data_IF_522718222951
#
_entry.id   IF_522718222951
#
_cell.length_a   1.000
_cell.length_b   1.000
_cell.length_c   1.000
_cell.angle_alpha   90.00
_cell.angle_beta   90.00
_cell.angle_gamma   90.00
#
_symmetry.space_group_name_H-M   'P 1'
#
loop_
_entity.id
_entity.type
_entity.pdbx_description
1 polymer ?
#
# COMPACT_ATOMS: atom_id res chain seq x y z
N UNK A 1 -31.50 20.30 19.42
CA UNK A 1 -31.42 18.67 19.25
C UNK A 1 -31.45 17.78 18.33
N UNK A 2 -30.92 18.40 17.07
CA UNK A 2 -31.53 17.96 15.90
C UNK A 2 -30.30 17.67 15.02
N UNK A 3 -29.17 17.26 15.58
CA UNK A 3 -27.93 16.67 14.97
C UNK A 3 -28.18 15.32 15.11
N UNK A 4 -28.75 14.63 15.98
CA UNK A 4 -29.08 12.89 15.77
C UNK A 4 -29.85 12.76 14.49
N UNK A 5 -30.64 13.12 14.18
CA UNK A 5 -31.35 13.27 13.12
C UNK A 5 -30.54 13.13 11.86
N UNK A 6 -29.91 14.31 11.89
CA UNK A 6 -28.92 13.95 10.76
C UNK A 6 -28.48 12.92 10.48
N UNK A 7 -27.89 12.34 11.56
CA UNK A 7 -26.45 11.62 11.76
C UNK A 7 -27.96 9.99 11.30
N UNK A 8 -28.99 10.14 11.55
CA UNK A 8 -30.03 8.79 10.88
C UNK A 8 -30.84 9.01 9.85
N UNK A 9 -30.51 9.78 9.31
CA UNK A 9 -30.29 9.97 7.86
C UNK A 9 -29.68 9.97 7.06
N UNK A 10 -28.31 10.04 7.80
CA UNK A 10 -26.83 9.77 6.79
C UNK A 10 -27.67 8.52 5.91
N UNK A 11 -27.02 8.49 4.56
CA UNK A 11 -27.23 7.66 3.47
C UNK A 11 -26.29 6.21 4.31
N UNK A 12 -26.98 4.67 4.31
CA UNK A 12 -26.68 3.85 4.97
C UNK A 12 -25.53 3.66 4.53
N UNK A 13 -24.71 4.18 3.17
CA UNK A 13 -23.55 3.68 2.57
C UNK A 13 -21.90 4.24 3.49
N UNK A 14 -22.64 5.44 3.96
CA UNK A 14 -22.00 6.44 5.03
C UNK A 14 -21.26 5.54 6.10
N UNK A 15 -22.25 5.06 7.05
CA UNK A 15 -22.61 4.32 7.97
C UNK A 15 -21.81 2.76 8.19
N UNK A 16 -21.96 1.99 6.35
CA UNK A 16 -21.19 0.88 6.15
C UNK A 16 -19.58 0.93 6.18
N UNK A 17 -19.37 2.23 5.25
CA UNK A 17 -17.92 2.41 4.88
C UNK A 17 -16.88 2.88 6.46
N UNK A 18 -18.00 3.35 7.40
CA UNK A 18 -17.21 3.17 8.56
C UNK A 18 -17.09 2.30 9.54
N UNK A 19 -18.14 1.58 10.04
CA UNK A 19 -18.04 0.01 10.11
C UNK A 19 -17.34 -0.73 9.68
N UNK A 20 -17.41 -0.80 8.75
CA UNK A 20 -16.10 -1.75 7.69
C UNK A 20 -14.93 -1.79 8.14
N UNK A 21 -14.69 -0.65 8.05
CA UNK A 21 -12.93 -0.34 8.19
C UNK A 21 -12.49 -1.09 9.14
N UNK A 22 -12.88 -1.12 10.69
CA UNK A 22 -12.28 -1.71 11.54
C UNK A 22 -12.46 -3.40 11.27
N UNK A 23 -13.29 -3.73 10.49
CA UNK A 23 -13.82 -5.26 10.82
C UNK A 23 -12.20 -5.86 9.44
N UNK A 24 -11.97 -4.98 8.28
CA UNK A 24 -11.42 -5.16 7.75
C UNK A 24 -9.51 -4.83 8.51
N UNK A 25 -9.20 -4.20 8.98
CA UNK A 25 -7.93 -4.04 9.56
C UNK A 25 -8.16 -5.32 10.76
N UNK A 26 -8.81 -5.35 11.15
CA UNK A 26 -8.75 -7.49 11.98
C UNK A 26 -8.53 -8.10 11.22
N UNK A 27 -9.25 -8.56 9.67
CA UNK A 27 -8.99 -9.40 9.13
C UNK A 27 -7.78 -9.26 8.51
N UNK A 28 -7.07 -8.46 8.01
CA UNK A 28 -5.66 -8.09 7.50
C UNK A 28 -5.19 -8.37 8.47
N UNK A 29 -4.90 -7.99 9.99
CA UNK A 29 -4.21 -8.86 11.29
C UNK A 29 -4.12 -10.04 11.47
N UNK A 30 -5.34 -10.48 11.49
CA UNK A 30 -5.26 -12.10 11.46
C UNK A 30 -4.33 -12.93 10.71
N UNK A 31 -4.59 -12.08 9.49
CA UNK A 31 -4.25 -13.05 8.02
C UNK A 31 -2.63 -12.66 7.78
N UNK A 32 -2.07 -11.48 8.24
CA UNK A 32 -0.87 -10.97 8.04
C UNK A 32 0.30 -11.91 8.92
N UNK A 33 0.04 -12.29 9.60
CA UNK A 33 0.91 -13.69 10.34
C UNK A 33 0.96 -15.00 9.13
N UNK A 34 -0.11 -15.43 8.92
CA UNK A 34 0.29 -16.24 7.74
C UNK A 34 0.62 -16.04 6.84
N UNK A 35 0.86 -14.85 6.01
CA UNK A 35 0.75 -14.46 4.89
C UNK A 35 2.58 -14.24 4.82
N UNK A 36 3.36 -13.49 5.82
CA UNK A 36 4.74 -13.69 6.59
C UNK A 36 5.31 -14.92 6.71
N UNK A 37 4.71 -15.98 7.31
CA UNK A 37 4.94 -17.63 6.90
C UNK A 37 5.31 -17.85 5.52
N UNK A 38 4.11 -17.62 4.94
CA UNK A 38 4.03 -18.39 3.76
C UNK A 38 5.50 -17.41 2.91
N UNK A 39 5.30 -16.55 3.33
CA UNK A 39 6.44 -15.35 1.73
C UNK A 39 7.85 -15.34 2.77
N UNK A 40 7.91 -16.73 3.53
CA UNK A 40 9.67 -17.30 4.42
C UNK A 40 9.92 -15.84 4.98
N UNK A 41 9.24 -14.79 5.73
CA UNK A 41 9.78 -13.95 5.99
C UNK A 41 10.67 -12.82 4.65
N UNK A 42 10.37 -12.98 4.13
CA UNK A 42 11.13 -12.21 2.83
C UNK A 42 11.28 -10.80 2.45
N UNK A 43 12.08 -9.81 3.09
CA UNK A 43 11.89 -8.42 2.81
C UNK A 43 10.98 -7.70 2.21
N UNK A 44 10.97 -8.35 0.63
CA UNK A 44 9.88 -8.06 -0.25
C UNK A 44 8.20 -8.08 0.45
N UNK A 45 7.91 -9.23 1.22
CA UNK A 45 6.84 -9.83 1.64
C UNK A 45 6.48 -8.72 2.70
N UNK A 46 7.19 -8.51 3.35
CA UNK A 46 7.00 -7.39 4.94
C UNK A 46 6.61 -6.29 3.89
N UNK A 47 7.54 -5.67 3.28
CA UNK A 47 7.16 -4.59 2.25
C UNK A 47 5.65 -4.58 1.89
N UNK A 48 5.39 -5.79 1.05
CA UNK A 48 4.00 -5.71 0.50
C UNK A 48 2.99 -5.74 1.48
N UNK A 49 2.75 -6.14 2.25
CA UNK A 49 1.94 -6.58 3.54
C UNK A 49 1.92 -5.14 4.21
N UNK A 50 2.94 -4.55 5.06
CA UNK A 50 2.88 -2.74 5.27
C UNK A 50 2.35 -2.21 4.39
N UNK A 51 2.60 -2.50 3.09
CA UNK A 51 1.73 -1.22 1.99
C UNK A 51 0.61 -1.62 1.37
N UNK A 52 0.04 -3.06 1.98
CA UNK A 52 -1.28 -3.06 2.25
C UNK A 52 -1.98 -2.90 3.35
N UNK A 53 -1.55 -2.76 4.29
CA UNK A 53 -2.09 -2.07 5.44
C UNK A 53 -2.42 -0.54 4.96
N UNK A 54 -1.37 -0.12 4.79
CA UNK A 54 -1.31 1.57 4.38
C UNK A 54 -2.40 1.96 3.32
N UNK A 55 -2.75 0.81 2.28
CA UNK A 55 -3.93 0.85 0.94
C UNK A 55 -4.86 0.99 1.83
N UNK A 56 -5.56 0.59 3.06
CA UNK A 56 -6.57 0.06 3.49
C UNK A 56 -6.86 1.25 4.25
N UNK A 57 -5.89 1.77 5.18
CA UNK A 57 -5.85 2.74 6.22
C UNK A 57 -6.12 4.17 5.33
N UNK A 58 -5.92 3.90 4.12
CA UNK A 58 -5.74 4.92 2.97
C UNK A 58 -7.43 5.09 2.70
N UNK A 59 -8.00 4.30 2.45
CA UNK A 59 -9.32 4.61 2.13
C UNK A 59 -10.59 5.02 2.55
N UNK A 60 -10.12 4.87 4.06
CA UNK A 60 -10.72 5.81 5.30
C UNK A 60 -10.82 6.98 4.98
N UNK A 61 -9.28 7.77 4.56
CA UNK A 61 -9.13 9.00 4.46
C UNK A 61 -10.10 9.47 3.03
N UNK A 62 -10.24 8.90 2.66
CA UNK A 62 -11.24 8.81 0.97
C UNK A 62 -12.34 9.10 0.85
N UNK A 63 -12.83 8.16 1.96
CA UNK A 63 -14.42 8.19 2.72
C UNK A 63 -14.87 9.75 3.14
N UNK A 64 -13.85 10.06 3.93
CA UNK A 64 -13.73 11.16 4.60
C UNK A 64 -13.74 12.41 4.06
N UNK A 65 -12.48 12.14 3.00
CA UNK A 65 -12.82 13.82 1.75
C UNK A 65 -14.23 13.11 0.58
N UNK A 66 -14.63 12.28 0.75
CA UNK A 66 -15.64 11.93 0.00
C UNK A 66 -16.91 12.42 0.31
N UNK A 67 -17.24 12.26 1.64
CA UNK A 67 -17.89 13.00 2.63
C UNK A 67 -18.00 14.64 2.52
N UNK A 68 -16.92 14.92 3.02
CA UNK A 68 -16.53 16.19 2.71
C UNK A 68 -16.97 16.65 1.22
N UNK A 69 -16.54 16.58 0.52
CA UNK A 69 -16.70 17.19 -0.67
C UNK A 69 -18.44 16.90 -0.90
N UNK A 70 -18.90 15.49 -0.95
CA UNK A 70 -20.45 15.67 -0.56
C UNK A 70 -21.25 16.60 -0.25
N UNK A 71 -20.81 17.41 1.14
CA UNK A 71 -21.61 18.05 2.13
C UNK A 71 -21.25 19.38 1.37
N UNK A 72 -20.36 19.78 1.14
CA UNK A 72 -19.81 20.89 0.22
C UNK A 72 -20.37 21.48 -0.98
N UNK A 73 -20.65 20.11 -2.22
CA UNK A 73 -21.53 20.04 -3.02
C UNK A 73 -22.96 20.36 -2.66
N UNK A 74 -23.53 19.75 -1.61
CA UNK A 74 -24.99 20.28 -1.46
C UNK A 74 -24.94 21.68 -0.58
N UNK A 75 -24.23 22.17 0.12
CA UNK A 75 -24.08 23.65 0.13
C UNK A 75 -23.84 24.45 -1.21
N UNK A 76 -23.22 23.97 -2.10
CA UNK A 76 -23.18 25.00 -3.12
C UNK A 76 -24.30 24.95 -4.33
N UNK A 77 -25.02 24.28 -4.42
CA UNK A 77 -26.66 23.70 -5.02
C UNK A 77 -27.65 24.68 -4.10
N UNK A 78 -27.42 24.49 -2.72
CA UNK A 78 -28.55 24.92 -2.34
C UNK A 78 -27.85 26.33 -1.46
N UNK A 79 -27.85 27.19 -1.66
CA UNK A 79 -27.56 28.59 -1.31
C UNK A 79 -28.94 28.93 -0.30
N UNK A 80 -29.14 28.37 0.79
CA UNK A 80 -30.21 28.86 1.89
C UNK A 80 -31.31 29.99 2.10
N UNK A 81 -31.85 30.23 1.31
CA UNK A 81 -32.68 31.93 1.30
C UNK A 81 -33.87 30.96 0.69
N UNK A 82 -34.41 30.12 0.44
CA UNK A 82 -35.48 30.00 -0.04
C UNK A 82 -35.83 28.01 0.36
N UNK A 83 -36.53 28.41 1.98
CA UNK A 83 -37.09 27.08 2.74
C UNK A 83 -38.55 26.95 2.34
N UNK A 84 -39.39 27.35 1.46
CA UNK A 84 -40.41 27.27 0.26
C UNK A 84 -40.30 26.64 -1.20
N UNK A 85 -39.01 27.32 -1.63
CA UNK A 85 -38.32 26.17 -3.03
C UNK A 85 -38.59 25.41 -3.01
N UNK A 86 -37.71 24.98 -1.48
CA UNK A 86 -37.13 23.55 -1.16
C UNK A 86 -37.83 22.75 -0.88
N UNK A 87 -39.04 22.82 -0.29
CA UNK A 87 -39.92 21.94 -0.28
C UNK A 87 -40.93 22.21 -1.82
N UNK A 88 -41.02 22.85 -2.14
CA UNK A 88 -41.33 22.71 -4.07
C UNK A 88 -40.43 21.54 -4.60
N UNK A 89 -39.09 22.09 -4.78
CA UNK A 89 -38.32 21.42 -5.50
C UNK A 89 -37.92 19.91 -5.19
N UNK A 90 -38.18 19.87 -3.65
CA UNK A 90 -38.46 18.46 -3.31
C UNK A 90 -39.71 17.41 -4.31
N UNK A 91 -40.55 18.03 -4.27
CA UNK A 91 -42.24 17.42 -4.69
C UNK A 91 -42.20 17.23 -6.24
N UNK A 92 -41.50 18.78 -6.81
CA UNK A 92 -41.12 18.34 -8.03
C UNK A 92 -40.68 18.27 -9.29
N UNK A 93 -39.04 17.06 -8.58
CA UNK A 93 -38.24 16.26 -9.45
C UNK A 93 -38.17 14.80 -9.02
N UNK A 94 -38.45 13.98 -9.53
CA UNK A 94 -38.96 12.82 -9.37
C UNK A 94 -38.20 12.05 -8.56
N UNK A 95 -38.62 11.86 -7.18
CA UNK A 95 -37.89 11.66 -6.52
C UNK A 95 -37.01 10.25 -6.44
N UNK A 96 -37.25 9.29 -7.74
CA UNK A 96 -37.21 8.09 -8.13
C UNK A 96 -35.33 8.75 -8.75
N UNK A 97 -35.48 9.83 -9.82
CA UNK A 97 -34.24 10.22 -10.33
C UNK A 97 -32.89 10.75 -9.33
N UNK A 98 -33.66 11.80 -8.40
CA UNK A 98 -32.96 12.23 -7.37
C UNK A 98 -32.41 10.94 -6.41
N UNK A 99 -33.01 9.95 -6.26
CA UNK A 99 -32.57 8.59 -5.92
C UNK A 99 -31.52 7.86 -6.61
N UNK A 100 -31.95 7.57 -7.69
CA UNK A 100 -30.78 7.09 -8.79
C UNK A 100 -29.51 7.47 -8.77
N UNK A 101 -29.44 9.11 -9.09
CA UNK A 101 -28.27 9.88 -9.81
C UNK A 101 -27.23 10.44 -7.94
N UNK A 102 -28.30 10.22 -7.02
CA UNK A 102 -27.65 10.43 -5.47
C UNK A 102 -26.87 9.38 -4.98
N UNK A 103 -27.41 7.98 -5.49
CA UNK A 103 -26.75 6.48 -5.22
C UNK A 103 -25.91 6.13 -6.35
N UNK A 104 -25.87 6.55 -7.45
CA UNK A 104 -24.84 6.44 -8.49
C UNK A 104 -23.54 7.48 -8.08
N UNK A 105 -23.82 8.73 -7.88
CA UNK A 105 -22.88 9.26 -7.83
C UNK A 105 -21.91 9.33 -6.02
N UNK A 106 -22.64 8.73 -5.24
CA UNK A 106 -22.60 8.33 -4.04
C UNK A 106 -21.79 7.10 -4.31
N UNK A 107 -22.03 6.04 -5.14
CA UNK A 107 -21.41 4.66 -5.17
C UNK A 107 -20.00 4.88 -5.90
N UNK A 108 -20.14 6.13 -7.08
CA UNK A 108 -18.81 6.26 -7.79
C UNK A 108 -17.88 7.43 -6.55
N UNK A 109 -18.43 7.97 -5.49
CA UNK A 109 -16.73 8.40 -5.33
C UNK A 109 -16.83 7.74 -4.22
N UNK A 110 -17.71 6.88 -3.30
CA UNK A 110 -17.29 6.08 -2.71
C UNK A 110 -16.08 4.62 -2.63
N UNK A 111 -16.76 4.47 -4.02
CA UNK A 111 -16.26 3.01 -4.62
C UNK A 111 -14.70 3.82 -5.75
N UNK A 112 -14.72 4.76 -6.65
CA UNK A 112 -14.16 5.14 -7.33
C UNK A 112 -12.44 6.00 -6.44
N UNK A 113 -12.70 7.04 -5.78
CA UNK A 113 -11.87 7.17 -5.24
C UNK A 113 -10.77 6.18 -4.48
N UNK A 114 -11.56 5.19 -3.86
CA UNK A 114 -10.61 3.86 -3.39
C UNK A 114 -10.17 2.55 -4.57
N UNK A 115 -10.57 3.05 -5.40
CA UNK A 115 -10.15 2.26 -6.56
C UNK A 115 -9.04 3.10 -7.37
N UNK A 116 -9.19 4.36 -7.37
CA UNK A 116 -7.88 4.99 -7.72
C UNK A 116 -6.64 4.95 -7.28
N UNK A 117 -7.06 5.52 -6.05
CA UNK A 117 -5.74 5.05 -4.97
C UNK A 117 -5.01 3.80 -4.92
N UNK A 118 -6.20 2.42 -4.81
CA UNK A 118 -5.39 1.11 -4.83
C UNK A 118 -4.86 0.81 -6.45
N UNK A 119 -5.25 1.50 -7.23
CA UNK A 119 -4.40 1.43 -8.58
C UNK A 119 -3.20 1.71 -8.70
N UNK A 120 -2.87 3.18 -8.17
CA UNK A 120 -1.68 4.56 -7.63
C UNK A 120 -0.74 3.30 -7.20
N UNK A 121 -1.32 2.86 -5.90
CA UNK A 121 -0.74 2.00 -4.63
C UNK A 121 -0.09 0.48 -5.62
N UNK A 122 -0.77 0.05 -6.38
CA UNK A 122 -0.67 -1.42 -7.03
C UNK A 122 0.65 -1.25 -8.03
N UNK A 123 0.71 0.05 -9.22
CA UNK A 123 1.82 0.71 -9.43
C UNK A 123 2.82 0.98 -8.53
N UNK A 124 2.98 1.63 -7.51
CA UNK A 124 4.01 1.64 -6.77
C UNK A 124 5.09 0.62 -6.52
N UNK A 125 3.93 -0.17 -6.19
CA UNK A 125 4.45 -1.94 -5.34
C UNK A 125 4.92 -2.13 -6.29
N UNK A 126 4.47 -2.18 -7.51
CA UNK A 126 4.87 -3.35 -8.71
C UNK A 126 6.56 -2.80 -8.64
N UNK A 127 7.05 -1.24 -9.11
CA UNK A 127 8.10 -0.37 -9.53
C UNK A 127 9.51 -1.01 -8.26
N UNK A 128 8.33 -0.74 -6.47
CA UNK A 128 9.32 -1.05 -5.56
C UNK A 128 10.22 -2.14 -5.44
N UNK A 129 9.15 -3.51 -6.13
CA UNK A 129 9.01 -5.01 -5.63
C UNK A 129 9.96 -5.09 -6.98
N UNK A 130 9.89 -4.42 -7.83
CA UNK A 130 11.37 -4.50 -8.68
C UNK A 130 12.79 -4.27 -8.64
N UNK A 131 12.69 -2.39 -8.26
CA UNK A 131 13.93 -2.83 -7.80
C UNK A 131 14.79 -3.28 -6.50
N UNK A 132 13.89 -4.07 -5.25
CA UNK A 132 14.12 -4.70 -4.40
C UNK A 132 14.27 -5.99 -5.12
N UNK A 133 14.35 -6.90 -5.90
CA UNK A 133 14.85 -7.84 -6.67
C UNK A 133 16.03 -7.22 -7.26
N UNK A 134 16.35 -6.04 -8.13
CA UNK A 134 17.32 -5.82 -9.02
C UNK A 134 18.52 -4.80 -7.70
N UNK A 135 18.08 -4.98 -6.67
CA UNK A 135 19.36 -4.73 -5.43
C UNK A 135 19.76 -5.86 -5.19
N UNK A 136 18.92 -7.03 -4.51
CA UNK A 136 19.32 -8.20 -4.04
C UNK A 136 20.32 -8.84 -5.07
N UNK A 137 20.30 -8.87 -5.88
CA UNK A 137 20.94 -9.23 -7.02
C UNK A 137 21.97 -8.87 -7.28
N UNK A 138 22.25 -7.63 -7.29
CA UNK A 138 23.34 -6.52 -7.12
C UNK A 138 24.43 -6.85 -5.88
N UNK A 139 24.04 -6.53 -5.00
CA UNK A 139 24.61 -6.52 -3.56
C UNK A 139 25.04 -8.45 -3.96
N UNK A 140 24.18 -9.77 -4.40
CA UNK A 140 25.10 -10.72 -4.34
C UNK A 140 25.70 -11.25 -5.62
N UNK A 141 25.76 -10.27 -6.70
CA UNK A 141 27.21 -9.84 -7.47
C UNK A 141 28.19 -9.57 -6.83
N UNK A 142 28.04 -8.10 -6.46
CA UNK A 142 28.82 -7.42 -5.60
C UNK A 142 30.11 -8.59 -4.13
N UNK A 143 28.90 -9.44 -3.54
CA UNK A 143 29.40 -10.03 -2.81
C UNK A 143 30.14 -11.67 -3.33
N UNK A 144 29.66 -11.73 -4.16
CA UNK A 144 30.46 -12.87 -4.92
C UNK A 144 31.28 -12.65 -5.73
N UNK A 145 31.75 -10.96 -6.33
CA UNK A 145 33.18 -10.65 -6.90
C UNK A 145 33.87 -10.56 -5.59
N UNK A 146 33.53 -9.79 -4.45
CA UNK A 146 34.32 -9.76 -3.10
C UNK A 146 34.77 -10.88 -2.63
N UNK A 147 33.85 -12.30 -2.93
CA UNK A 147 34.67 -13.63 -2.20
C UNK A 147 35.49 -13.97 -3.44
N UNK A 148 35.48 -13.88 -4.50
CA UNK A 148 36.55 -14.40 -5.53
C UNK A 148 37.45 -13.25 -5.59
N UNK A 149 37.65 -12.59 -5.30
CA UNK A 149 39.11 -11.37 -5.13
C UNK A 149 39.41 -11.79 -3.85
N UNK A 150 38.87 -11.87 -2.80
CA UNK A 150 39.41 -12.58 -1.27
C UNK A 150 39.84 -14.53 -1.88
N UNK A 151 39.49 -14.68 -2.55
CA UNK A 151 39.96 -16.21 -2.92
C UNK A 151 41.20 -16.46 -3.97
N UNK A 152 41.27 -15.17 -4.40
CA UNK A 152 42.37 -14.77 -5.13
C UNK A 152 43.56 -14.44 -5.14
N UNK A 153 43.03 -13.48 -3.79
CA UNK A 153 44.36 -12.93 -2.71
C UNK A 153 44.77 -13.93 -1.77
N UNK A 154 43.95 -15.08 -1.34
CA UNK A 154 44.05 -16.21 -0.51
C UNK A 154 45.16 -17.30 -1.32
N UNK A 155 44.84 -17.35 -2.74
CA UNK A 155 45.62 -18.00 -3.50
C UNK A 155 46.80 -18.20 -4.11
N UNK A 156 46.86 -16.27 -4.05
CA UNK A 156 48.82 -15.71 -4.12
C UNK A 156 49.06 -15.60 -2.90
N UNK A 157 49.07 -15.57 -2.08
CA UNK A 157 49.66 -15.70 -0.21
C UNK A 157 50.12 -17.43 -0.48
N UNK A 158 48.91 -18.17 -0.33
CA UNK A 158 49.37 -19.62 -0.67
C UNK A 158 50.24 -20.22 -1.53
N UNK A 159 50.42 -19.57 -2.55
CA UNK A 159 51.17 -19.84 -3.67
C UNK A 159 52.83 -19.51 -3.17
N UNK A 160 52.35 -18.22 -3.04
CA UNK A 160 53.81 -17.21 -2.45
C UNK A 160 54.50 -17.98 -0.98
N UNK A 161 53.90 -18.29 -0.31
CA UNK A 161 54.41 -19.28 0.83
C UNK A 161 54.81 -20.60 0.51
N UNK A 162 54.49 -21.62 -0.60
CA UNK A 162 54.35 -22.86 -1.14
C UNK A 162 55.61 -22.50 -2.05
N UNK A 163 55.66 -21.44 -2.57
CA UNK A 163 56.89 -20.94 -3.32
C UNK A 163 58.29 -20.60 -2.66
N UNK A 164 58.15 -20.16 -1.21
CA UNK A 164 58.83 -19.67 -0.41
C UNK A 164 59.48 -21.21 0.18
N UNK A 165 58.49 -21.78 0.55
CA UNK A 165 59.07 -23.52 1.26
C UNK A 165 59.75 -24.21 0.35
N UNK A 166 59.15 -24.46 -0.83
CA UNK A 166 59.73 -25.14 -1.89
C UNK A 166 61.32 -24.51 -1.97
N UNK A 167 61.45 -23.52 -2.06
CA UNK A 167 62.82 -22.77 -2.04
C UNK A 167 63.76 -22.91 -0.41
N UNK A 168 63.39 -22.65 0.52
CA UNK A 168 63.60 -23.48 1.42
C UNK A 168 64.31 -24.87 1.39
N UNK A 169 63.96 -25.97 1.17
CA UNK A 169 63.43 -27.18 0.42
C UNK A 169 64.83 -27.76 -0.15
N UNK A 170 64.94 -26.90 -1.81
CA UNK A 170 65.82 -27.09 -2.20
C UNK A 170 67.46 -26.79 -2.25
N UNK A 171 66.97 -25.45 -0.71
CA UNK A 171 68.10 -24.80 -0.83
C UNK A 171 69.00 -25.94 0.15
N UNK A 172 68.23 -26.71 1.04
CA UNK A 172 68.83 -27.75 2.60
C UNK A 172 69.38 -28.96 1.42
N UNK A 173 68.75 -29.15 0.52
CA UNK A 173 69.34 -30.24 -0.12
C UNK A 173 70.29 -30.20 -0.80
N UNK A 174 71.22 -28.96 -1.03
CA UNK A 174 72.24 -28.66 -1.92
C UNK A 174 73.95 -28.74 -1.41
N UNK A 175 73.59 -28.62 0.21
CA UNK A 175 74.57 -29.35 1.02
C UNK A 175 75.76 -30.69 1.23
#
# INVERSE_FOLDING_TARGET
GEGWKAWASAPMIILFAQTVQPLILLAIYMFLPLVLVIGRFSFRVMFLGALAIFTVKGWTAMWFIANWLYDHMLVAMYPSTLGLLHALLKLNLDESMKRIVLNTTLIAMYLGFPLIWTSMLAWVGYQVAGAMGSAAKGSIATGAAAGAAGARMGSQVAGSAAGAASRGITKGLGK
#
